data_IF_436121700964
#
_entry.id   IF_436121700964
#
_cell.length_a   1.000
_cell.length_b   1.000
_cell.length_c   1.000
_cell.angle_alpha   90.00
_cell.angle_beta   90.00
_cell.angle_gamma   90.00
#
_symmetry.space_group_name_H-M   'P 1'
#
loop_
_entity.id
_entity.type
_entity.pdbx_description
1 polymer ?
#
# COMPACT_ATOMS: atom_id res chain seq x y z
N UNK A 1 53.96 -9.97 32.09
CA UNK A 1 54.76 -11.28 31.96
C UNK A 1 54.17 -10.93 30.05
N UNK A 2 54.60 -9.96 29.50
CA UNK A 2 55.20 -10.77 28.22
C UNK A 2 54.84 -11.01 27.51
N UNK A 3 54.85 -10.70 25.84
CA UNK A 3 55.63 -10.06 24.81
C UNK A 3 55.59 -11.03 23.96
N UNK A 4 55.73 -10.87 22.77
CA UNK A 4 56.28 -10.96 21.51
C UNK A 4 55.17 -10.18 20.03
N UNK A 5 55.00 -9.51 19.35
CA UNK A 5 56.03 -8.63 18.42
C UNK A 5 56.93 -9.10 17.40
N UNK A 6 56.36 -8.64 16.73
CA UNK A 6 56.94 -8.50 14.70
C UNK A 6 57.17 -9.75 14.15
N UNK A 7 57.09 -9.67 13.10
CA UNK A 7 58.01 -9.07 11.69
C UNK A 7 57.65 -8.58 10.24
N UNK A 8 57.47 -7.22 9.99
CA UNK A 8 57.52 -6.64 8.94
C UNK A 8 58.39 -7.31 7.24
N UNK A 9 58.23 -7.13 6.35
CA UNK A 9 58.88 -6.53 4.88
C UNK A 9 58.54 -6.82 3.66
N UNK A 10 58.48 -5.12 3.28
CA UNK A 10 58.02 -4.45 2.15
C UNK A 10 58.34 -4.96 0.86
N UNK A 11 57.92 -4.22 -0.22
CA UNK A 11 58.52 -3.93 -1.56
C UNK A 11 58.53 -4.85 -2.78
N UNK A 12 58.27 -4.49 -3.89
CA UNK A 12 58.57 -4.08 -4.76
C UNK A 12 57.65 -3.16 -6.08
N UNK A 13 57.86 -2.15 -6.45
CA UNK A 13 57.23 -1.49 -7.62
C UNK A 13 57.73 -2.33 -9.04
N UNK A 14 56.60 -2.37 -10.00
CA UNK A 14 57.10 -1.88 -11.04
C UNK A 14 56.34 -1.33 -12.12
N UNK A 15 56.53 0.07 -12.74
CA UNK A 15 56.29 0.31 -13.33
C UNK A 15 57.46 0.63 -14.72
N UNK A 16 57.68 1.21 -15.86
CA UNK A 16 56.36 1.81 -16.73
C UNK A 16 56.47 1.20 -18.21
N UNK A 17 55.61 1.78 -19.40
CA UNK A 17 56.09 2.23 -20.38
C UNK A 17 55.18 3.36 -21.58
N UNK A 18 55.20 4.47 -21.52
CA UNK A 18 54.96 5.04 -22.26
C UNK A 18 55.02 5.10 -24.42
N UNK A 19 54.16 5.56 -25.23
CA UNK A 19 54.94 6.03 -26.46
C UNK A 19 53.57 6.37 -27.12
N UNK A 20 52.85 7.78 -27.12
CA UNK A 20 53.05 8.91 -28.35
C UNK A 20 52.65 8.49 -29.83
N UNK A 21 51.91 9.00 -30.62
CA UNK A 21 51.56 11.05 -30.41
C UNK A 21 51.01 11.27 -31.97
N UNK A 22 50.68 12.23 -32.47
CA UNK A 22 50.71 13.09 -33.28
C UNK A 22 49.19 12.92 -33.96
N UNK A 23 48.15 13.89 -34.62
CA UNK A 23 48.69 15.58 -34.65
C UNK A 23 47.60 15.85 -35.34
N UNK A 24 46.61 17.01 -35.39
CA UNK A 24 46.25 17.98 -36.25
C UNK A 24 45.12 17.81 -37.93
N UNK A 25 44.02 18.34 -37.64
CA UNK A 25 44.07 19.01 -39.20
C UNK A 25 42.42 19.99 -38.57
N UNK A 26 42.18 21.05 -39.00
CA UNK A 26 41.37 22.28 -38.44
C UNK A 26 40.40 21.80 -39.94
N UNK A 27 39.17 21.97 -40.01
CA UNK A 27 38.44 23.18 -41.18
C UNK A 27 37.09 23.08 -40.41
N UNK A 28 36.75 24.24 -40.24
CA UNK A 28 35.63 24.89 -40.70
C UNK A 28 34.63 24.80 -41.85
N UNK A 29 32.95 24.84 -42.05
CA UNK A 29 32.20 25.31 -42.87
C UNK A 29 30.50 24.87 -42.49
N UNK A 30 30.02 25.96 -42.96
CA UNK A 30 28.61 26.09 -43.12
C UNK A 30 27.64 24.85 -42.48
N UNK A 31 26.53 25.49 -41.55
CA UNK A 31 25.69 26.83 -42.02
C UNK A 31 24.98 26.38 -43.14
N UNK A 32 24.04 25.81 -42.71
CA UNK A 32 22.53 26.17 -43.60
C UNK A 32 20.96 25.34 -43.05
N UNK A 33 20.25 26.28 -42.64
CA UNK A 33 18.96 25.78 -42.51
C UNK A 33 17.96 25.67 -43.69
N UNK A 34 17.41 24.69 -43.77
CA UNK A 34 16.06 24.68 -44.79
C UNK A 34 14.91 23.61 -44.67
N UNK A 35 14.25 23.96 -44.64
CA UNK A 35 12.44 23.15 -44.76
C UNK A 35 12.24 22.49 -46.13
N UNK A 36 11.00 22.27 -45.95
CA UNK A 36 9.83 21.60 -46.97
C UNK A 36 9.89 19.93 -46.77
N UNK A 37 8.88 19.21 -47.25
CA UNK A 37 7.38 19.38 -47.03
C UNK A 37 6.62 18.56 -47.32
N UNK A 38 5.39 18.17 -46.65
CA UNK A 38 4.06 17.17 -47.39
C UNK A 38 3.46 16.67 -46.42
N UNK A 39 2.50 17.56 -45.86
CA UNK A 39 1.02 17.83 -46.58
C UNK A 39 -0.02 16.42 -47.00
N UNK A 40 -1.11 16.22 -45.59
CA UNK A 40 -2.21 15.95 -46.14
C UNK A 40 -3.30 16.27 -44.73
N UNK A 41 -4.15 17.13 -45.90
CA UNK A 41 -5.28 17.59 -45.18
C UNK A 41 -6.47 16.91 -44.58
N UNK A 42 -7.01 17.36 -43.63
CA UNK A 42 -8.78 18.48 -44.25
C UNK A 42 -9.16 18.36 -42.57
N UNK A 43 -9.87 19.52 -42.73
CA UNK A 43 -10.37 20.70 -41.54
C UNK A 43 -12.12 19.41 -41.14
N UNK A 44 -12.55 20.16 -39.96
CA UNK A 44 -13.57 20.73 -39.61
C UNK A 44 -13.94 21.62 -38.72
N UNK A 45 -14.75 22.36 -39.10
CA UNK A 45 -14.97 23.95 -38.70
C UNK A 45 -16.16 23.96 -37.39
N UNK A 46 -15.76 25.06 -36.60
CA UNK A 46 -16.71 25.69 -35.76
C UNK A 46 -18.15 25.97 -36.56
N UNK A 47 -19.22 26.38 -36.24
CA UNK A 47 -20.79 26.54 -36.63
C UNK A 47 -21.63 26.78 -35.50
N UNK A 48 -22.32 27.85 -34.76
CA UNK A 48 -22.86 28.26 -34.35
C UNK A 48 -24.68 28.07 -34.77
N UNK A 49 -25.69 27.60 -34.47
CA UNK A 49 -26.59 28.72 -34.91
C UNK A 49 -28.27 27.69 -34.24
N UNK A 50 -28.75 28.75 -33.90
CA UNK A 50 -30.42 28.64 -33.26
C UNK A 50 -31.57 28.13 -33.67
N UNK A 51 -32.50 27.73 -32.68
CA UNK A 51 -33.97 27.42 -33.35
C UNK A 51 -34.66 27.29 -34.25
N UNK A 52 -35.52 26.48 -34.11
CA UNK A 52 -36.85 26.65 -33.62
C UNK A 52 -37.79 25.37 -34.02
N UNK A 53 -39.57 25.69 -33.29
CA UNK A 53 -40.63 25.07 -32.72
C UNK A 53 -41.37 24.68 -33.54
N UNK A 54 -42.29 23.22 -33.08
CA UNK A 54 -43.32 23.30 -33.67
C UNK A 54 -43.76 22.49 -34.99
N UNK A 55 -44.57 21.54 -35.21
CA UNK A 55 -45.34 20.42 -35.06
C UNK A 55 -46.27 18.97 -35.59
N UNK A 56 -46.86 18.43 -34.33
CA UNK A 56 -47.92 17.75 -34.62
C UNK A 56 -47.94 16.60 -35.80
N UNK A 57 -48.33 15.13 -35.19
CA UNK A 57 -49.88 14.94 -34.42
C UNK A 57 -49.55 13.26 -34.46
N UNK A 58 -50.10 12.53 -33.31
CA UNK A 58 -51.28 12.70 -32.88
C UNK A 58 -51.57 11.88 -31.59
N UNK A 59 -52.41 11.89 -30.98
CA UNK A 59 -52.77 11.08 -29.88
C UNK A 59 -53.25 9.67 -30.23
N UNK A 60 -53.27 8.76 -29.19
CA UNK A 60 -54.34 7.24 -29.24
C UNK A 60 -54.09 6.84 -27.74
N UNK A 61 -55.21 7.03 -26.96
CA UNK A 61 -55.03 6.84 -25.80
C UNK A 61 -55.67 5.50 -25.40
N UNK A 62 -54.70 4.55 -25.06
CA UNK A 62 -55.01 2.75 -24.63
C UNK A 62 -54.97 3.01 -23.22
N UNK A 63 -55.82 2.94 -22.24
CA UNK A 63 -56.33 2.44 -20.86
C UNK A 63 -55.52 0.94 -20.90
N UNK A 64 -54.69 0.77 -20.30
CA UNK A 64 -54.15 -1.15 -19.59
C UNK A 64 -53.70 -0.63 -18.42
N UNK A 65 -54.87 -1.34 -17.22
CA UNK A 65 -54.82 -1.76 -15.77
C UNK A 65 -53.11 -2.16 -15.03
N UNK A 66 -52.57 -1.38 -14.67
CA UNK A 66 -51.88 -2.17 -13.94
C UNK A 66 -52.16 -3.17 -12.33
N UNK A 67 -51.64 -3.85 -12.88
CA UNK A 67 -51.27 -5.02 -11.82
C UNK A 67 -50.25 -4.50 -10.64
N UNK A 68 -50.63 -4.04 -9.91
CA UNK A 68 -49.90 -3.78 -8.41
C UNK A 68 -48.78 -5.36 -8.16
N UNK A 69 -47.81 -5.47 -8.66
CA UNK A 69 -46.75 -6.29 -7.27
C UNK A 69 -46.34 -5.69 -6.42
N UNK A 70 -46.58 -6.58 -5.41
CA UNK A 70 -46.21 -5.76 -4.16
C UNK A 70 -44.65 -5.76 -3.84
N UNK A 71 -43.90 -4.51 -4.42
CA UNK A 71 -42.86 -4.17 -3.85
C UNK A 71 -42.72 -4.11 -2.23
N UNK A 72 -41.44 -5.32 -2.51
CA UNK A 72 -41.20 -5.62 -0.79
C UNK A 72 -40.31 -4.16 -0.58
N UNK A 73 -40.45 -3.45 -0.07
CA UNK A 73 -39.50 -2.30 0.60
C UNK A 73 -38.87 -2.90 1.63
N UNK A 74 -37.71 -3.43 1.46
CA UNK A 74 -36.59 -3.63 2.61
C UNK A 74 -36.26 -1.85 2.77
N UNK A 75 -37.26 -2.14 4.35
CA UNK A 75 -36.29 -0.81 4.96
C UNK A 75 -34.91 -1.34 5.52
N UNK A 76 -34.24 -0.30 4.79
CA UNK A 76 -32.69 -0.12 5.62
C UNK A 76 -33.18 0.48 6.57
N UNK A 77 -32.82 -0.17 7.86
CA UNK A 77 -33.04 0.52 8.84
C UNK A 77 -31.78 1.08 9.49
N UNK A 78 -32.40 2.76 9.19
CA UNK A 78 -30.87 3.75 9.72
C UNK A 78 -30.38 3.30 11.14
N UNK A 79 -29.16 2.52 11.26
CA UNK A 79 -28.66 2.49 12.44
C UNK A 79 -28.49 3.23 13.25
N UNK A 80 -29.13 3.39 14.64
CA UNK A 80 -28.69 4.48 15.88
C UNK A 80 -27.68 4.47 15.60
N UNK A 81 -27.18 6.02 15.62
CA UNK A 81 -25.64 6.38 15.31
C UNK A 81 -24.66 6.34 16.60
N UNK A 82 -24.05 5.47 16.75
CA UNK A 82 -23.04 4.57 18.10
C UNK A 82 -22.79 6.13 18.91
N UNK A 83 -22.73 6.66 19.92
CA UNK A 83 -21.79 7.61 20.38
C UNK A 83 -20.72 7.17 21.14
N UNK A 84 -20.73 5.66 21.56
CA UNK A 84 -19.44 5.02 21.73
C UNK A 84 -18.29 5.48 20.57
N UNK A 85 -16.78 5.47 21.67
CA UNK A 85 -15.44 5.28 20.88
C UNK A 85 -15.72 4.41 19.80
N UNK A 86 -14.47 4.59 18.58
CA UNK A 86 -14.07 3.56 17.79
C UNK A 86 -13.18 2.69 17.87
N UNK A 87 -13.32 1.59 17.99
CA UNK A 87 -11.80 0.09 18.08
C UNK A 87 -11.30 0.64 16.87
N UNK A 88 -10.28 0.98 16.71
CA UNK A 88 -9.19 0.74 15.95
C UNK A 88 -7.79 -0.32 15.96
N UNK A 89 -7.65 -1.47 15.08
CA UNK A 89 -6.62 -2.33 15.49
C UNK A 89 -5.50 -1.75 14.20
N UNK A 90 -4.30 -1.62 14.48
CA UNK A 90 -3.33 -1.15 14.13
C UNK A 90 -2.03 -2.29 13.80
N UNK A 91 -1.93 -2.98 12.95
CA UNK A 91 -0.70 -3.72 12.77
C UNK A 91 0.90 -2.74 12.52
N UNK A 92 1.58 -3.13 13.61
CA UNK A 92 3.02 -2.56 13.78
C UNK A 92 2.73 -1.14 13.80
N UNK A 93 2.45 -1.07 14.68
CA UNK A 93 2.00 0.13 15.74
C UNK A 93 3.15 0.82 17.00
N UNK A 94 4.22 -0.15 17.01
CA UNK A 94 5.59 -0.11 17.86
C UNK A 94 6.37 1.16 17.40
N UNK A 95 6.42 1.72 15.67
CA UNK A 95 7.16 2.52 15.18
C UNK A 95 6.83 3.21 13.73
N UNK A 96 7.36 4.36 13.59
CA UNK A 96 7.36 4.74 12.02
C UNK A 96 5.56 5.43 12.19
N UNK A 97 5.42 4.80 10.81
CA UNK A 97 3.99 5.13 10.22
C UNK A 97 2.24 4.97 10.58
N UNK A 98 3.07 3.68 11.18
CA UNK A 98 2.26 2.40 12.36
C UNK A 98 2.26 3.73 13.75
N UNK A 99 2.86 4.03 14.48
CA UNK A 99 2.94 4.96 15.73
C UNK A 99 2.58 6.30 15.75
N UNK A 100 3.20 6.66 14.14
CA UNK A 100 2.19 7.85 13.70
C UNK A 100 0.51 8.12 13.89
N UNK A 101 0.17 7.25 13.53
CA UNK A 101 -1.39 6.52 12.81
C UNK A 101 -1.87 6.70 14.15
N UNK A 102 -1.35 5.78 15.26
CA UNK A 102 -1.43 5.38 16.13
C UNK A 102 -1.99 6.69 17.34
N UNK A 103 -0.91 7.84 17.84
CA UNK A 103 -0.83 8.71 18.24
C UNK A 103 -1.96 9.45 17.87
N UNK A 104 -2.06 9.94 16.47
CA UNK A 104 -3.23 10.66 15.64
C UNK A 104 -4.67 10.42 15.46
N UNK A 105 -4.80 8.83 15.72
CA UNK A 105 -5.88 8.42 16.39
C UNK A 105 -6.46 8.90 17.50
N UNK A 106 -5.50 8.68 19.16
CA UNK A 106 -5.58 8.72 20.27
C UNK A 106 -5.94 10.24 20.74
N UNK A 107 -5.31 10.75 20.15
CA UNK A 107 -5.18 12.49 19.91
C UNK A 107 -6.63 12.93 19.71
N UNK A 108 -7.18 12.46 19.02
CA UNK A 108 -8.79 12.33 18.68
C UNK A 108 -9.80 12.58 19.34
N UNK A 109 -9.41 11.70 21.04
CA UNK A 109 -10.54 11.45 21.88
C UNK A 109 -11.23 10.33 21.68
N UNK A 110 -11.60 10.37 20.22
CA UNK A 110 -13.11 9.07 19.80
C UNK A 110 -12.61 7.78 19.32
N UNK A 111 -10.87 7.68 19.54
CA UNK A 111 -10.86 6.28 19.11
C UNK A 111 -9.80 5.38 20.47
N UNK A 112 -10.13 4.23 20.50
CA UNK A 112 -9.90 3.21 21.14
C UNK A 112 -8.89 2.54 20.14
N UNK A 113 -7.64 2.78 20.60
CA UNK A 113 -6.21 2.38 19.23
C UNK A 113 -5.76 0.84 20.26
N UNK A 114 -5.95 -0.06 19.39
CA UNK A 114 -5.24 -1.57 19.47
C UNK A 114 -4.04 -1.67 19.01
N UNK A 115 -3.14 -1.54 19.45
CA UNK A 115 -1.75 -1.61 19.12
C UNK A 115 -1.04 -2.94 18.67
N UNK A 116 -1.52 -3.61 17.63
CA UNK A 116 -0.94 -4.88 17.82
C UNK A 116 0.54 -5.05 17.37
N UNK A 117 1.02 -5.86 18.08
CA UNK A 117 2.81 -5.16 18.13
C UNK A 117 3.57 -6.61 18.53
N UNK A 118 4.21 -7.07 17.55
CA UNK A 118 5.19 -8.55 18.20
C UNK A 118 5.83 -8.12 19.26
N UNK A 119 6.49 -6.85 19.60
CA UNK A 119 7.40 -6.27 20.74
C UNK A 119 6.15 -5.65 21.75
N UNK A 120 6.15 -6.06 22.94
CA UNK A 120 4.72 -5.23 23.77
C UNK A 120 5.25 -4.02 24.71
N UNK A 121 7.17 -4.38 24.82
CA UNK A 121 7.60 -3.48 25.44
C UNK A 121 7.97 -2.24 24.74
N UNK A 122 8.27 -2.57 23.96
CA UNK A 122 9.01 -1.79 22.67
C UNK A 122 7.60 -0.87 22.31
N UNK A 123 6.84 -1.39 22.20
CA UNK A 123 5.06 -0.53 21.67
C UNK A 123 4.71 0.23 23.01
N UNK A 124 5.13 -0.16 24.42
CA UNK A 124 4.72 0.62 25.49
C UNK A 124 5.34 1.36 25.30
N UNK A 125 7.09 1.19 25.22
CA UNK A 125 7.69 2.59 25.57
C UNK A 125 7.37 3.44 24.17
N UNK A 126 7.31 3.21 23.08
CA UNK A 126 6.72 3.87 22.05
C UNK A 126 5.63 4.93 22.19
N UNK A 127 4.68 4.02 22.56
CA UNK A 127 3.59 5.20 22.62
C UNK A 127 3.94 6.29 24.02
N UNK A 128 4.49 5.98 25.00
CA UNK A 128 4.96 6.67 26.47
C UNK A 128 5.67 7.63 25.87
N UNK A 129 6.77 7.38 24.78
CA UNK A 129 7.52 8.34 23.62
C UNK A 129 6.72 9.35 23.43
N UNK A 130 5.85 9.42 22.54
CA UNK A 130 5.23 10.32 21.77
C UNK A 130 3.92 10.77 22.43
N UNK A 131 3.40 10.79 24.11
CA UNK A 131 2.66 10.64 24.97
C UNK A 131 1.57 10.94 24.61
N UNK A 132 1.16 9.24 24.43
CA UNK A 132 -0.11 9.20 24.43
C UNK A 132 -0.43 8.65 25.42
N UNK A 133 -1.81 9.13 25.84
CA UNK A 133 -2.09 8.39 27.11
C UNK A 133 -2.67 7.18 27.31
N UNK A 134 -2.73 6.37 28.71
CA UNK A 134 -2.81 5.50 28.74
C UNK A 134 -4.07 4.20 28.42
N UNK A 135 -4.79 5.16 28.48
CA UNK A 135 -6.19 4.74 28.49
C UNK A 135 -6.52 5.20 27.16
N UNK A 136 -6.07 5.83 26.32
CA UNK A 136 -6.45 5.97 24.71
C UNK A 136 -5.67 4.68 23.66
N UNK A 137 -4.79 3.81 24.40
CA UNK A 137 -4.32 2.53 23.46
C UNK A 137 -4.28 1.38 24.23
N UNK A 138 -4.43 0.13 23.51
CA UNK A 138 -4.10 -1.34 24.36
C UNK A 138 -3.23 -1.98 23.30
N UNK A 139 -2.07 -2.57 23.95
CA UNK A 139 -1.10 -2.75 23.19
C UNK A 139 -1.35 -4.91 23.19
N UNK A 140 -1.79 -5.30 22.25
CA UNK A 140 -1.79 -7.00 22.25
C UNK A 140 -0.67 -7.52 21.22
N UNK A 141 -0.19 -8.83 21.61
CA UNK A 141 0.78 -9.15 21.32
C UNK A 141 0.55 -10.29 19.38
N UNK A 142 0.91 -9.65 18.42
CA UNK A 142 1.31 -9.80 16.61
C UNK A 142 2.22 -9.87 16.47
N UNK A 143 2.57 -11.33 16.09
CA UNK A 143 3.71 -11.43 15.14
C UNK A 143 2.76 -11.86 13.83
N UNK A 144 3.09 -11.32 13.14
CA UNK A 144 2.84 -11.81 11.44
C UNK A 144 3.51 -12.73 10.64
N UNK A 145 4.77 -13.10 11.40
CA UNK A 145 5.58 -13.82 10.84
C UNK A 145 5.11 -15.21 11.32
N UNK A 146 3.95 -15.53 12.18
CA UNK A 146 3.40 -16.84 13.01
C UNK A 146 1.71 -16.80 12.37
N UNK A 147 1.63 -17.50 11.55
CA UNK A 147 0.06 -17.79 11.23
C UNK A 147 -0.72 -18.41 12.63
N UNK A 148 0.09 -19.46 14.29
CA UNK A 148 -0.24 -19.27 15.14
C UNK A 148 -0.50 -18.05 15.50
N UNK A 149 0.04 -17.19 15.84
CA UNK A 149 0.73 -15.80 16.69
C UNK A 149 -0.80 -14.71 16.15
N UNK A 150 -0.83 -15.12 14.63
CA UNK A 150 -2.35 -14.33 14.11
C UNK A 150 -3.51 -14.89 14.87
N UNK A 151 -3.31 -16.30 14.42
CA UNK A 151 -5.15 -16.48 15.75
C UNK A 151 -5.44 -16.41 17.33
N UNK A 152 -3.82 -16.64 17.70
CA UNK A 152 -3.83 -15.75 19.35
C UNK A 152 -4.26 -14.64 19.23
N UNK A 153 -3.49 -13.30 18.43
CA UNK A 153 -4.24 -12.36 18.14
C UNK A 153 -5.73 -11.81 18.27
N UNK A 154 -6.14 -12.59 17.50
CA UNK A 154 -7.83 -12.60 17.18
C UNK A 154 -8.37 -13.45 18.46
N UNK A 155 -7.83 -14.53 18.93
CA UNK A 155 -8.32 -14.71 20.03
C UNK A 155 -8.76 -13.77 21.45
N UNK A 156 -7.12 -13.22 21.49
CA UNK A 156 -7.02 -12.20 22.68
C UNK A 156 -8.01 -11.19 22.60
N UNK A 157 -8.18 -10.89 20.97
CA UNK A 157 -8.88 -9.55 21.02
C UNK A 157 -10.78 -9.70 21.32
N UNK A 158 -11.17 -10.73 20.66
CA UNK A 158 -12.12 -11.38 20.79
C UNK A 158 -12.68 -11.25 22.36
N UNK A 159 -11.77 -11.83 22.95
CA UNK A 159 -11.24 -12.31 24.76
C UNK A 159 -11.58 -10.74 25.57
N UNK A 160 -11.30 -9.74 25.30
CA UNK A 160 -11.15 -8.17 25.00
C UNK A 160 -12.80 -7.83 25.74
N UNK A 161 -13.95 -7.90 24.31
CA UNK A 161 -14.80 -7.97 24.84
C UNK A 161 -15.34 -6.94 23.94
N UNK A 162 -14.41 -6.32 22.86
CA UNK A 162 -14.08 -4.86 22.42
C UNK A 162 -14.47 -5.07 20.56
N UNK A 163 -15.61 -4.42 20.40
CA UNK A 163 -16.36 -4.35 18.67
C UNK A 163 -14.87 -3.72 18.21
N UNK A 164 -14.81 -4.30 16.89
CA UNK A 164 -13.88 -3.86 16.17
C UNK A 164 -14.47 -3.01 14.39
N UNK A 165 -14.55 -1.77 14.36
CA UNK A 165 -14.88 -1.05 13.66
C UNK A 165 -14.43 -1.03 12.65
N UNK A 166 -12.26 -0.56 12.84
CA UNK A 166 -11.17 -0.54 11.85
C UNK A 166 -10.61 -1.55 12.28
N UNK A 167 -9.98 -1.87 10.94
CA UNK A 167 -8.98 -2.66 10.95
C UNK A 167 -7.70 -1.88 9.81
N UNK A 168 -6.69 -1.68 10.21
CA UNK A 168 -5.08 -1.09 9.40
C UNK A 168 -4.22 -2.23 9.21
N UNK A 169 -3.88 -2.46 8.16
CA UNK A 169 -2.67 -3.34 7.80
C UNK A 169 -1.68 -2.69 7.55
N UNK A 170 -0.67 -2.29 8.53
CA UNK A 170 0.28 -1.25 8.58
C UNK A 170 1.27 -2.10 7.75
N UNK A 171 1.74 -2.78 9.12
CA UNK A 171 2.88 -3.65 8.90
C UNK A 171 3.50 -4.23 7.63
N UNK A 172 4.84 -4.07 8.08
CA UNK A 172 6.17 -4.30 7.09
C UNK A 172 7.15 -4.59 7.25
N UNK A 173 8.12 -5.49 6.79
CA UNK A 173 9.64 -5.70 6.78
C UNK A 173 10.00 -5.62 5.18
N UNK A 174 10.57 -5.36 5.27
CA UNK A 174 11.68 -4.75 3.37
C UNK A 174 13.09 -5.36 4.07
N UNK A 175 13.82 -5.98 3.06
CA UNK A 175 15.12 -6.64 3.45
C UNK A 175 16.19 -6.72 2.14
N UNK A 176 16.29 -5.53 1.48
CA UNK A 176 16.68 -4.91 0.00
C UNK A 176 18.01 -5.75 0.08
N UNK A 177 18.56 -5.73 0.89
CA UNK A 177 19.68 -6.65 1.30
C UNK A 177 20.14 -7.76 1.04
N UNK A 178 19.02 -8.77 1.16
CA UNK A 178 19.30 -10.25 1.48
C UNK A 178 19.84 -10.59 0.59
N UNK A 179 20.81 -11.76 0.80
CA UNK A 179 21.24 -12.35 -0.48
C UNK A 179 20.80 -13.62 -0.25
N UNK A 180 19.95 -14.23 0.51
CA UNK A 180 18.85 -15.33 0.31
C UNK A 180 18.27 -15.03 1.53
N UNK A 181 17.14 -15.63 1.47
CA UNK A 181 15.46 -16.36 1.96
C UNK A 181 15.76 -16.16 3.16
N UNK A 182 14.73 -15.45 3.91
CA UNK A 182 14.68 -16.15 5.34
C UNK A 182 13.29 -16.36 5.36
N UNK A 183 12.65 -17.33 6.54
CA UNK A 183 11.07 -17.74 6.44
C UNK A 183 10.46 -17.25 7.90
N UNK A 184 9.54 -17.55 7.73
CA UNK A 184 8.37 -17.81 9.08
C UNK A 184 8.37 -19.15 9.40
N UNK A 185 7.97 -19.13 11.05
CA UNK A 185 7.36 -20.22 11.32
C UNK A 185 6.82 -20.83 10.71
N UNK A 186 6.03 -21.11 9.59
CA UNK A 186 5.17 -22.22 8.55
C UNK A 186 5.94 -21.97 7.33
N UNK A 187 7.14 -21.91 7.31
CA UNK A 187 8.15 -21.46 6.24
C UNK A 187 7.71 -21.02 4.90
N UNK A 188 7.31 -20.03 5.00
CA UNK A 188 7.43 -19.12 3.93
C UNK A 188 8.41 -17.90 3.91
N UNK A 189 8.36 -17.82 2.76
CA UNK A 189 9.28 -16.52 3.14
C UNK A 189 8.82 -15.14 3.51
N UNK A 190 10.05 -14.80 4.48
CA UNK A 190 9.48 -13.92 5.07
C UNK A 190 8.86 -12.57 4.91
N UNK A 191 8.96 -12.11 3.98
CA UNK A 191 8.58 -10.86 3.27
C UNK A 191 6.79 -10.63 3.13
N UNK A 192 6.97 -11.61 2.41
CA UNK A 192 5.67 -12.17 1.42
C UNK A 192 5.01 -12.53 3.08
N UNK A 193 5.12 -13.76 3.48
CA UNK A 193 4.78 -14.38 4.60
C UNK A 193 4.28 -12.71 5.38
N UNK A 194 5.17 -12.45 6.09
CA UNK A 194 4.78 -11.02 6.89
C UNK A 194 3.84 -10.46 5.84
N UNK A 195 3.78 -9.77 5.03
CA UNK A 195 3.68 -8.49 4.70
C UNK A 195 2.39 -8.69 3.84
N UNK A 196 2.12 -10.32 3.67
CA UNK A 196 0.84 -10.80 2.98
C UNK A 196 0.05 -11.68 3.58
N UNK A 197 0.90 -12.96 3.73
CA UNK A 197 -0.03 -14.06 4.16
C UNK A 197 -0.64 -13.91 5.18
N UNK A 198 0.10 -13.39 6.27
CA UNK A 198 -0.19 -12.54 7.99
C UNK A 198 -1.12 -11.71 7.91
N UNK A 199 -1.25 -10.80 7.29
CA UNK A 199 -2.16 -9.95 7.19
C UNK A 199 -3.62 -10.49 6.37
N UNK A 200 -3.66 -11.37 5.22
CA UNK A 200 -4.42 -11.75 4.58
C UNK A 200 -5.35 -12.87 5.79
N UNK A 201 -4.59 -13.91 6.53
CA UNK A 201 -5.11 -14.47 7.40
C UNK A 201 -6.09 -13.83 8.21
N UNK A 202 -5.09 -12.34 8.73
CA UNK A 202 -5.57 -11.28 10.34
C UNK A 202 -7.00 -10.85 9.19
N UNK A 203 -6.84 -10.76 8.21
CA UNK A 203 -7.90 -9.73 7.61
C UNK A 203 -9.59 -10.71 6.86
N UNK A 204 -9.36 -12.13 7.34
CA UNK A 204 -10.35 -13.09 7.03
C UNK A 204 -11.11 -13.53 8.27
N UNK A 205 -9.88 -13.76 9.26
CA UNK A 205 -10.23 -14.03 10.52
C UNK A 205 -11.17 -12.90 11.54
N UNK A 206 -11.12 -11.55 11.24
CA UNK A 206 -11.36 -10.26 11.55
C UNK A 206 -12.69 -10.02 10.93
N UNK A 207 -12.97 -10.21 9.61
CA UNK A 207 -13.84 -10.24 8.69
C UNK A 207 -15.10 -9.75 10.00
N UNK A 208 -15.69 -11.23 10.23
CA UNK A 208 -16.73 -11.48 11.13
C UNK A 208 -16.76 -10.27 12.00
N UNK A 209 -15.92 -9.96 12.81
CA UNK A 209 -15.84 -9.19 13.62
C UNK A 209 -16.01 -7.73 13.35
N UNK A 210 -15.67 -7.53 12.21
CA UNK A 210 -16.07 -6.29 11.30
C UNK A 210 -17.44 -5.82 10.89
N UNK A 211 -18.37 -7.28 10.81
CA UNK A 211 -19.26 -7.21 10.35
C UNK A 211 -20.39 -7.41 11.72
N UNK A 212 -20.02 -7.81 12.74
CA UNK A 212 -20.46 -7.40 13.79
C UNK A 212 -20.78 -6.31 14.80
N UNK A 213 -20.05 -5.46 13.76
CA UNK A 213 -19.76 -3.98 14.37
C UNK A 213 -21.23 -3.18 14.34
N UNK A 214 -21.34 -2.28 15.42
CA UNK A 214 -22.37 -1.38 14.92
C UNK A 214 -22.20 0.03 14.31
N UNK A 215 -20.90 -0.07 14.19
CA UNK A 215 -20.39 1.34 13.60
C UNK A 215 -20.70 1.69 12.22
N UNK A 216 -20.87 3.57 12.24
CA UNK A 216 -21.45 3.67 11.30
C UNK A 216 -20.47 3.57 10.08
N UNK A 217 -19.11 3.66 9.97
CA UNK A 217 -18.17 3.29 8.99
C UNK A 217 -16.95 2.29 9.10
N UNK A 218 -17.32 0.92 8.63
CA UNK A 218 -16.28 0.20 9.27
C UNK A 218 -15.43 -0.01 8.34
N UNK A 219 -14.30 -0.16 8.34
CA UNK A 219 -13.03 -0.22 7.34
C UNK A 219 -12.00 -1.06 7.38
N UNK A 220 -12.00 -1.93 6.58
CA UNK A 220 -10.48 -2.80 6.78
C UNK A 220 -9.51 -1.95 5.21
N UNK A 221 -8.36 -1.73 6.07
CA UNK A 221 -7.49 -0.78 5.43
C UNK A 221 -6.16 -1.60 5.31
N UNK A 222 -5.22 -1.35 3.89
CA UNK A 222 -4.21 -2.00 3.93
C UNK A 222 -3.43 -0.82 3.40
N UNK A 223 -2.20 -1.00 4.40
CA UNK A 223 -0.40 0.20 3.61
C UNK A 223 -0.44 -0.51 2.61
N UNK A 224 -0.80 0.34 1.06
CA UNK A 224 -0.15 -0.42 -0.03
C UNK A 224 1.20 0.63 0.16
N UNK A 225 1.57 0.36 -1.60
CA UNK A 225 3.28 0.66 -2.24
C UNK A 225 3.19 1.24 -3.77
N UNK A 226 3.41 2.33 -4.19
CA UNK A 226 4.03 3.00 -5.24
C UNK A 226 4.69 1.57 -5.95
N UNK A 227 5.68 1.03 -5.15
CA UNK A 227 6.63 0.32 -5.90
C UNK A 227 5.95 -0.65 -5.81
N UNK A 228 4.93 -1.43 -5.88
CA UNK A 228 4.42 -2.36 -6.27
C UNK A 228 4.10 -2.01 -8.02
N UNK A 229 3.66 -1.11 -8.37
CA UNK A 229 3.21 -0.43 -9.57
C UNK A 229 3.94 -0.08 -10.80
N UNK A 230 3.83 -0.56 -11.76
CA UNK A 230 4.52 -0.60 -13.05
C UNK A 230 4.52 0.79 -13.83
N UNK A 231 3.44 1.76 -13.64
CA UNK A 231 2.81 2.58 -14.09
C UNK A 231 3.55 3.88 -13.36
N UNK A 232 4.38 3.94 -12.06
CA UNK A 232 4.66 4.91 -11.45
C UNK A 232 5.94 4.85 -11.62
N UNK A 233 7.12 5.97 -11.38
CA UNK A 233 8.42 5.80 -11.12
C UNK A 233 8.87 5.14 -10.65
N UNK A 234 8.46 4.83 -9.19
CA UNK A 234 8.83 4.38 -8.11
C UNK A 234 8.72 2.57 -8.35
N UNK A 235 8.20 2.34 -8.72
CA UNK A 235 7.43 0.39 -9.14
C UNK A 235 8.53 0.63 -10.68
N UNK A 236 8.65 1.55 -11.82
CA UNK A 236 9.92 1.45 -12.19
C UNK A 236 11.15 1.15 -12.20
N UNK A 237 11.75 1.60 -10.86
CA UNK A 237 12.96 0.87 -10.21
C UNK A 237 12.96 -0.35 -10.19
N UNK A 238 14.39 -0.71 -10.51
CA UNK A 238 14.65 -2.45 -10.80
C UNK A 238 14.85 -2.93 -9.16
N UNK A 239 14.67 -4.12 -9.08
CA UNK A 239 14.02 -5.22 -9.25
C UNK A 239 12.37 -4.86 -9.33
N UNK A 240 11.71 -5.05 -10.30
CA UNK A 240 10.19 -4.74 -10.69
C UNK A 240 9.78 -5.76 -10.20
N UNK A 241 8.08 -5.64 -9.30
CA UNK A 241 7.62 -6.73 -9.26
C UNK A 241 6.30 -7.41 -9.87
N UNK A 242 6.17 -8.44 -9.95
CA UNK A 242 6.49 -9.76 -11.26
C UNK A 242 5.36 -11.03 -10.28
N UNK A 243 4.57 -11.28 -10.49
CA UNK A 243 3.84 -12.38 -9.88
C UNK A 243 3.71 -13.37 -10.75
N UNK A 244 4.22 -13.23 -11.97
CA UNK A 244 3.81 -14.46 -13.12
C UNK A 244 2.77 -15.25 -12.67
N UNK A 245 2.82 -16.15 -13.04
CA UNK A 245 1.31 -17.69 -12.89
C UNK A 245 1.30 -17.97 -11.74
N UNK A 246 2.21 -17.33 -10.76
CA UNK A 246 2.10 -17.58 -9.17
C UNK A 246 2.63 -19.49 -8.56
N UNK A 247 3.57 -19.72 -9.38
CA UNK A 247 3.86 -20.89 -9.39
C UNK A 247 4.17 -21.13 -8.05
N UNK A 248 5.31 -19.76 -8.05
CA UNK A 248 5.85 -20.12 -6.34
C UNK A 248 4.81 -19.79 -5.53
N UNK A 249 4.13 -18.94 -4.94
CA UNK A 249 2.66 -19.78 -4.18
C UNK A 249 2.55 -20.66 -4.30
N UNK A 250 2.13 -21.19 -5.24
CA UNK A 250 1.15 -22.57 -5.34
C UNK A 250 2.26 -23.45 -5.02
N UNK A 251 3.62 -23.59 -4.88
CA UNK A 251 4.33 -24.41 -4.42
C UNK A 251 4.66 -23.76 -3.04
N UNK A 252 4.12 -23.57 -2.17
CA UNK A 252 4.08 -23.00 -0.37
C UNK A 252 5.28 -22.01 -0.45
N UNK A 253 6.19 -21.34 -1.08
CA UNK A 253 7.44 -20.21 -0.90
C UNK A 253 7.97 -20.78 -0.02
N UNK A 254 8.68 -22.44 -0.06
CA UNK A 254 9.74 -22.39 0.95
C UNK A 254 10.71 -22.49 0.90
N UNK A 255 10.82 -22.02 -0.64
CA UNK A 255 12.35 -22.24 -1.08
C UNK A 255 13.48 -23.95 -1.30
N UNK A 256 12.58 -24.76 -0.61
CA UNK A 256 13.20 -26.25 -0.80
C UNK A 256 12.47 -27.42 -1.79
N UNK A 257 11.19 -27.23 -1.92
CA UNK A 257 10.55 -27.97 -2.87
C UNK A 257 9.67 -27.06 -4.26
N UNK A 258 9.73 -25.67 -3.53
CA UNK A 258 9.22 -24.68 -4.49
C UNK A 258 10.26 -23.61 -4.69
N UNK A 259 10.65 -22.02 -5.19
CA UNK A 259 11.08 -21.29 -5.11
C UNK A 259 10.37 -20.24 -4.11
N UNK A 260 11.39 -19.68 -3.21
CA UNK A 260 11.16 -18.31 -2.36
C UNK A 260 9.92 -17.35 -2.65
N UNK A 261 9.89 -17.16 -4.36
CA UNK A 261 10.01 -16.03 -4.86
C UNK A 261 7.99 -16.58 -5.80
N UNK A 262 6.90 -15.22 -5.50
CA UNK A 262 5.75 -15.37 -6.02
C UNK A 262 5.75 -16.67 -6.88
N UNK A 263 6.46 -15.79 -7.99
CA UNK A 263 6.21 -16.18 -9.43
C UNK A 263 7.55 -17.25 -9.99
N UNK A 264 8.34 -17.72 -9.35
CA UNK A 264 8.97 -18.87 -9.00
C UNK A 264 10.67 -18.72 -9.39
N UNK A 265 10.89 -17.38 -9.38
CA UNK A 265 11.93 -16.89 -9.82
C UNK A 265 13.02 -17.43 -9.12
N UNK A 266 14.23 -16.67 -9.31
CA UNK A 266 15.34 -16.85 -8.20
C UNK A 266 15.18 -15.73 -7.37
N UNK A 267 15.53 -15.72 -5.98
CA UNK A 267 15.29 -15.14 -4.49
C UNK A 267 15.73 -13.34 -4.71
N UNK A 268 15.02 -12.51 -4.64
CA UNK A 268 15.67 -10.69 -4.25
C UNK A 268 14.50 -10.35 -3.57
N UNK A 269 15.48 -9.94 -2.01
CA UNK A 269 14.50 -9.57 -1.15
C UNK A 269 13.78 -8.22 -1.75
N UNK A 270 14.53 -7.40 -2.39
CA UNK A 270 13.43 -6.09 -3.27
C UNK A 270 12.57 -6.46 -3.86
N UNK A 271 12.35 -7.51 -4.71
CA UNK A 271 11.86 -8.03 -5.46
C UNK A 271 10.47 -8.70 -4.20
N UNK A 272 10.67 -9.19 -3.62
CA UNK A 272 9.85 -10.28 -2.57
C UNK A 272 8.98 -8.74 -2.22
N UNK A 273 9.58 -7.71 -1.05
CA UNK A 273 9.05 -6.91 -0.77
C UNK A 273 7.64 -6.29 -1.47
N UNK A 274 8.19 -5.51 -2.82
CA UNK A 274 7.23 -5.14 -3.82
C UNK A 274 6.26 -6.04 -4.62
N UNK A 275 6.55 -7.60 -4.74
CA UNK A 275 5.44 -8.49 -4.84
C UNK A 275 4.37 -8.64 -3.76
N UNK A 276 4.68 -8.21 -2.82
CA UNK A 276 3.61 -8.48 -1.44
C UNK A 276 3.19 -7.59 -1.17
N UNK A 277 3.62 -6.31 -1.48
CA UNK A 277 2.95 -4.74 -1.43
C UNK A 277 1.85 -5.10 -3.13
N UNK A 278 2.07 -5.77 -4.04
CA UNK A 278 0.86 -6.11 -5.01
C UNK A 278 -0.05 -6.78 -4.69
N UNK A 279 0.19 -8.01 -4.06
CA UNK A 279 -0.43 -8.70 -3.34
C UNK A 279 -1.87 -8.28 -2.42
N UNK A 280 -0.93 -7.41 -1.77
CA UNK A 280 -1.92 -6.81 -0.53
C UNK A 280 -2.88 -5.55 -1.25
N UNK A 281 -2.26 -4.88 -2.37
CA UNK A 281 -3.41 -4.29 -3.38
C UNK A 281 -4.67 -4.91 -3.85
N UNK A 282 -3.99 -6.34 -4.56
CA UNK A 282 -5.27 -7.40 -5.37
C UNK A 282 -6.02 -7.93 -3.73
N UNK A 283 -5.33 -8.23 -2.55
CA UNK A 283 -6.64 -8.33 -1.70
C UNK A 283 -7.92 -7.54 -1.37
N UNK A 284 -7.49 -6.31 -1.55
CA UNK A 284 -8.32 -4.90 -1.15
C UNK A 284 -9.45 -5.11 -2.40
N UNK A 285 -8.98 -5.33 -3.59
CA UNK A 285 -9.90 -5.53 -4.75
C UNK A 285 -10.65 -6.37 -4.57
N UNK A 286 -9.95 -7.86 -4.14
CA UNK A 286 -10.85 -8.92 -3.49
C UNK A 286 -11.86 -8.98 -2.73
N UNK A 287 -11.31 -8.32 -2.06
CA UNK A 287 -12.33 -8.31 -0.29
C UNK A 287 -13.75 -7.15 -0.85
N UNK A 288 -13.49 -6.32 -1.78
CA UNK A 288 -13.94 -5.67 -1.83
C UNK A 288 -15.52 -5.93 -3.13
N UNK A 289 -14.82 -6.77 -4.11
CA UNK A 289 -15.62 -7.36 -4.91
C UNK A 289 -16.48 -8.40 -4.35
N UNK A 290 -16.09 -9.16 -3.11
CA UNK A 290 -16.59 -10.51 -2.66
C UNK A 290 -17.37 -10.00 -1.63
N UNK A 291 -16.96 -8.83 -0.60
CA UNK A 291 -17.51 -8.70 0.62
C UNK A 291 -18.38 -7.25 0.65
N UNK A 292 -17.85 -6.37 0.00
CA UNK A 292 -19.22 -5.35 0.08
C UNK A 292 -20.46 -4.69 0.01
N UNK A 293 -20.45 -5.39 -1.26
CA UNK A 293 -21.97 -5.86 -1.47
C UNK A 293 -23.25 -6.23 -0.10
N UNK A 294 -22.39 -7.44 0.39
CA UNK A 294 -23.13 -7.98 1.44
C UNK A 294 -22.77 -7.33 2.70
N UNK A 295 -21.65 -6.32 3.27
CA UNK A 295 -21.17 -6.54 4.70
C UNK A 295 -21.36 -4.99 4.84
N UNK A 296 -21.36 -3.94 3.81
CA UNK A 296 -21.23 -2.17 3.64
C UNK A 296 -19.93 -2.18 4.51
N UNK A 297 -18.50 -3.22 4.59
CA UNK A 297 -17.71 -2.96 4.75
C UNK A 297 -16.96 -2.15 3.80
N UNK A 298 -16.19 -0.88 4.32
CA UNK A 298 -15.00 -0.18 3.20
C UNK A 298 -13.76 -1.32 2.74
N UNK A 299 -13.52 -1.65 1.84
CA UNK A 299 -11.97 -2.00 2.25
C UNK A 299 -11.21 -1.39 0.60
N UNK A 300 -9.84 -1.07 1.03
CA UNK A 300 -9.19 -0.06 0.44
C UNK A 300 -7.80 0.48 0.72
N UNK A 301 -6.94 -0.09 -0.31
CA UNK A 301 -5.45 0.41 -0.03
C UNK A 301 -5.28 1.85 0.12
N UNK A 302 -4.63 2.19 1.10
CA UNK A 302 -3.90 3.62 0.99
C UNK A 302 -2.14 3.64 1.37
N UNK A 303 -2.01 4.78 0.17
CA UNK A 303 -0.49 4.99 -0.07
C UNK A 303 -0.18 6.50 0.69
N UNK A 304 0.12 6.77 2.08
CA UNK A 304 0.45 7.46 2.85
C UNK A 304 1.29 9.06 2.08
N UNK A 305 2.13 8.81 1.16
CA UNK A 305 3.68 9.62 0.82
C UNK A 305 4.97 8.89 1.10
N UNK A 306 5.54 9.05 0.37
CA UNK A 306 7.11 8.59 1.12
C UNK A 306 7.61 9.08 2.04
N UNK A 307 7.68 8.11 3.29
CA UNK A 307 8.38 8.16 4.76
C UNK A 307 9.95 7.53 4.79
N UNK A 308 10.54 8.59 4.19
CA UNK A 308 12.10 8.22 3.74
C UNK A 308 12.62 8.06 5.22
N UNK A 309 11.94 8.71 6.60
CA UNK A 309 12.57 8.78 7.91
C UNK A 309 12.45 7.28 8.49
N UNK A 310 11.45 6.15 7.92
CA UNK A 310 11.40 5.16 8.94
C UNK A 310 12.21 4.10 8.92
N UNK A 311 11.94 3.28 10.28
CA UNK A 311 13.02 2.50 9.64
C UNK A 311 13.03 1.03 9.10
N UNK A 312 12.17 1.23 8.00
CA UNK A 312 11.85 0.01 6.94
C UNK A 312 13.04 0.78 5.74
N UNK A 313 13.39 1.80 5.72
CA UNK A 313 14.20 2.28 4.71
C UNK A 313 15.75 1.71 5.19
N UNK A 314 15.93 2.01 6.27
CA UNK A 314 16.97 0.88 6.77
C UNK A 314 18.27 0.38 6.47
N UNK A 315 17.93 -0.58 5.44
CA UNK A 315 19.49 -1.21 4.91
C UNK A 315 19.47 -0.64 3.36
N UNK A 316 18.92 0.21 2.60
CA UNK A 316 19.07 1.01 1.61
C UNK A 316 20.99 1.52 1.97
N UNK A 317 21.74 1.39 0.36
CA UNK A 317 22.91 2.12 0.84
C UNK A 317 23.27 2.92 0.99
N UNK A 318 24.27 3.20 1.93
CA UNK A 318 24.75 4.73 2.79
C UNK A 318 24.69 5.89 2.26
N UNK A 319 24.87 5.55 0.73
CA UNK A 319 24.95 6.79 0.04
C UNK A 319 23.55 7.41 -0.70
N UNK A 320 22.50 6.48 -0.65
CA UNK A 320 21.26 6.58 -1.71
C UNK A 320 20.79 7.20 -0.05
N UNK A 321 20.95 6.68 1.28
CA UNK A 321 20.00 7.67 2.31
C UNK A 321 20.58 9.62 2.58
N UNK A 322 22.03 9.36 2.03
CA UNK A 322 22.23 10.70 1.84
C UNK A 322 21.48 11.81 1.06
N UNK A 323 21.55 11.12 -0.18
CA UNK A 323 20.92 11.60 -1.30
C UNK A 323 19.27 11.69 -2.01
N UNK A 324 19.27 10.67 -1.11
CA UNK A 324 17.31 10.38 -1.44
C UNK A 324 16.61 11.02 -1.25
N UNK A 325 16.73 11.59 0.62
CA UNK A 325 15.54 12.68 1.14
C UNK A 325 16.12 13.51 0.19
N UNK A 326 17.15 14.46 -0.04
CA UNK A 326 16.46 15.52 -0.54
C UNK A 326 15.99 15.71 -1.92
N UNK A 327 16.70 14.39 -2.71
CA UNK A 327 16.00 13.91 -4.05
C UNK A 327 14.28 14.08 -4.30
N UNK A 328 14.08 13.46 -2.97
CA UNK A 328 12.85 13.13 -2.61
C UNK A 328 11.58 14.59 -2.17
N UNK A 329 12.16 15.24 -1.60
CA UNK A 329 12.16 16.42 -1.30
C UNK A 329 11.70 17.53 -2.42
N UNK A 330 13.23 17.38 -2.91
CA UNK A 330 13.34 18.84 -4.18
C UNK A 330 12.89 18.51 -5.46
N UNK A 331 12.91 16.96 -5.39
CA UNK A 331 12.55 16.67 -7.52
C UNK A 331 11.39 15.81 -7.23
N UNK A 332 10.80 15.09 -6.21
CA UNK A 332 10.14 13.95 -6.52
C UNK A 332 8.90 14.81 -6.21
N UNK A 333 8.79 15.50 -5.57
CA UNK A 333 7.53 15.93 -4.20
C UNK A 333 6.96 15.36 -3.43
N UNK A 334 7.33 14.21 -3.18
CA UNK A 334 6.67 12.78 -2.61
C UNK A 334 7.14 13.02 -1.28
N UNK A 335 7.80 13.45 -0.34
CA UNK A 335 8.51 13.33 0.68
C UNK A 335 7.37 13.74 2.26
N UNK A 336 6.78 12.85 2.62
CA UNK A 336 6.13 13.20 3.67
C UNK A 336 6.62 12.86 5.19
N UNK A 337 6.62 13.69 6.14
CA UNK A 337 6.74 13.33 7.52
C UNK A 337 6.57 12.30 8.02
N UNK A 338 7.04 11.65 9.17
CA UNK A 338 5.79 10.28 9.77
C UNK A 338 4.63 11.12 10.26
N UNK A 339 4.32 12.08 11.26
CA UNK A 339 3.49 12.75 11.50
C UNK A 339 2.00 12.90 10.68
N UNK A 340 2.46 13.52 9.63
CA UNK A 340 1.51 13.61 8.73
C UNK A 340 0.78 12.64 7.36
N UNK A 341 2.05 11.86 7.67
CA UNK A 341 1.61 10.60 7.01
C UNK A 341 0.74 9.49 8.10
N UNK A 342 1.22 9.78 9.31
CA UNK A 342 0.14 9.35 10.44
C UNK A 342 -1.20 10.01 10.37
N UNK A 343 -1.54 10.81 10.44
CA UNK A 343 -2.52 11.72 9.96
C UNK A 343 -3.38 11.90 8.84
N UNK A 344 -2.74 11.66 8.07
CA UNK A 344 -3.21 11.12 6.34
C UNK A 344 -3.96 9.88 6.90
N UNK A 345 -3.19 8.74 7.44
CA UNK A 345 -3.32 7.09 7.29
C UNK A 345 -4.45 7.29 8.47
N UNK A 346 -4.79 8.35 9.52
CA UNK A 346 -5.75 8.03 10.90
C UNK A 346 -7.33 8.81 10.11
N UNK A 347 -7.40 9.56 8.73
CA UNK A 347 -8.74 10.10 8.56
C UNK A 347 -9.28 8.66 7.77
N UNK A 348 -8.81 7.27 7.86
CA UNK A 348 -9.65 6.06 8.53
C UNK A 348 -11.14 5.53 9.21
N UNK A 349 -10.59 6.46 10.52
CA UNK A 349 -11.84 6.82 11.25
C UNK A 349 -12.54 7.46 10.63
N UNK A 350 -12.38 8.78 10.20
CA UNK A 350 -13.57 10.09 9.55
C UNK A 350 -14.52 9.47 9.21
N UNK A 351 -15.77 9.46 9.60
CA UNK A 351 -17.24 9.29 9.13
C UNK A 351 -17.70 10.25 8.31
N UNK A 352 -17.24 11.04 8.07
CA UNK A 352 -17.47 11.76 6.68
C UNK A 352 -16.96 12.39 5.44
N UNK A 353 -15.75 11.44 5.82
CA UNK A 353 -15.25 11.69 4.46
C UNK A 353 -14.98 10.72 3.31
N UNK A 354 -15.59 11.63 2.17
CA UNK A 354 -16.06 11.10 0.98
C UNK A 354 -15.10 10.34 0.17
N UNK A 355 -13.85 10.62 0.36
CA UNK A 355 -12.92 9.98 -0.72
C UNK A 355 -12.60 8.38 -0.21
N UNK A 356 -13.29 7.80 0.93
CA UNK A 356 -12.87 6.37 0.82
C UNK A 356 -14.10 5.88 0.74
N UNK A 357 -15.59 6.12 0.54
CA UNK A 357 -16.99 6.14 0.24
C UNK A 357 -16.61 5.81 -1.66
N UNK A 358 -15.87 6.45 -1.96
CA UNK A 358 -16.33 6.40 -3.72
C UNK A 358 -15.03 5.48 -4.39
N UNK A 359 -14.29 4.67 -3.74
CA UNK A 359 -12.99 4.09 -4.21
C UNK A 359 -13.63 3.10 -4.76
N UNK A 360 -14.56 2.93 -5.62
CA UNK A 360 -14.55 1.38 -6.27
C UNK A 360 -15.59 0.94 -6.90
N UNK A 361 -16.31 1.96 -7.65
CA UNK A 361 -16.70 2.03 -8.80
C UNK A 361 -16.42 2.56 -10.51
N UNK A 362 -15.30 3.78 -10.05
CA UNK A 362 -15.27 4.31 -10.77
C UNK A 362 -13.80 4.99 -11.18
N UNK A 363 -12.84 3.93 -11.83
CA UNK A 363 -11.64 4.62 -12.00
C UNK A 363 -11.28 5.23 -13.18
N UNK A 364 -11.55 6.49 -13.16
CA UNK A 364 -11.00 7.40 -14.03
C UNK A 364 -10.92 9.25 -13.36
N UNK A 365 -11.16 9.11 -12.11
CA UNK A 365 -10.73 10.41 -11.74
C UNK A 365 -9.65 10.69 -10.66
N UNK A 366 -8.56 11.26 -11.64
CA UNK A 366 -7.84 11.91 -10.30
C UNK A 366 -8.28 13.02 -10.01
N UNK A 367 -8.71 12.71 -9.02
CA UNK A 367 -8.93 13.85 -7.83
C UNK A 367 -8.01 15.36 -7.60
N UNK A 368 -8.41 16.39 -7.93
CA UNK A 368 -6.94 17.47 -8.07
C UNK A 368 -6.63 17.50 -6.83
N UNK A 369 -7.25 17.40 -5.65
CA UNK A 369 -7.01 18.17 -4.52
C UNK A 369 -6.39 16.97 -3.09
N UNK A 370 -5.22 17.36 -3.00
CA UNK A 370 -4.46 17.18 -1.65
C UNK A 370 -4.16 15.20 -1.74
N UNK A 371 -2.92 15.00 -2.30
CA UNK A 371 -1.90 14.29 -2.37
C UNK A 371 -2.23 12.82 -1.69
N UNK A 372 -2.91 12.63 -1.36
CA UNK A 372 -3.20 11.13 -1.63
C UNK A 372 -3.40 9.83 -2.94
N UNK A 373 -3.01 9.56 -3.25
CA UNK A 373 -2.88 8.32 -4.90
C UNK A 373 -3.33 7.14 -4.53
N UNK A 374 -4.71 7.25 -5.11
CA UNK A 374 -5.88 6.38 -5.26
C UNK A 374 -5.71 5.57 -6.15
N UNK A 375 -5.08 4.07 -5.88
CA UNK A 375 -4.60 2.95 -7.26
C UNK A 375 -5.41 2.68 -8.11
N UNK A 376 -5.16 2.32 -9.28
CA UNK A 376 -6.29 1.89 -10.88
C UNK A 376 -6.06 0.00 -10.57
N UNK A 377 -6.38 -0.51 -10.96
CA UNK A 377 -7.02 -1.68 -10.79
C UNK A 377 -6.30 -2.74 -11.97
N UNK A 378 -5.15 -3.54 -11.25
CA UNK A 378 -5.10 -4.60 -12.25
C UNK A 378 -6.47 -5.60 -12.99
N UNK A 379 -6.00 -5.80 -14.12
CA UNK A 379 -7.08 -7.03 -14.47
C UNK A 379 -6.44 -8.38 -14.44
N UNK A 380 -6.98 -9.44 -13.10
CA UNK A 380 -6.10 -10.15 -13.27
C UNK A 380 -7.72 -10.83 -12.93
N UNK A 381 -7.97 -11.98 -13.92
CA UNK A 381 -8.07 -13.33 -14.23
C UNK A 381 -7.25 -13.95 -13.77
N UNK A 382 -7.92 -15.16 -13.02
CA UNK A 382 -7.44 -16.14 -12.28
C UNK A 382 -6.95 -16.32 -10.50
N UNK A 383 -8.17 -16.14 -10.13
CA UNK A 383 -8.11 -16.86 -8.70
C UNK A 383 -9.37 -17.85 -7.98
N UNK A 384 -9.46 -18.72 -9.05
CA UNK A 384 -10.86 -19.96 -8.56
C UNK A 384 -9.60 -21.25 -8.95
N UNK A 385 -9.32 -21.75 -7.81
CA UNK A 385 -8.95 -23.25 -7.27
C UNK A 385 -9.29 -23.57 -5.64
#
# INVERSE_FOLDING_TARGET
>A
MALQAASLVSSTFVTPKEGKSNAFKDSSLFGVSFSDAVKSDFSCSALRCKREFNQRIGAVIAQTSATASPAVTRTVQEGKKTVRKSSVVITGASSGLGLATAKALAETGKCDVIMACRDFLKAERAAKSVGMAKESYTVIHLDLASLVSVRQFVDNFRRSGRPLDVLVCNAAVYLPTAKEPTYTAEGFELSVGTNHLGHFLLSRLLLEDLQKSDYPSKRLIIVGSITGNTNTLAGNVPPKAHLGDMRGLAGGLDGLNSSAMIDGGKFDGAKAYKDSKVCNMLIMQEFHRRYHEETGITFASLYPGCIATTGLFREHIPLFRLLFPPFQKYITKGFVSEEEAGKRLAQVDNRKNPMLKTLCSDINVACPCNNIVCFLPFRLSVIQA
#
